data_IF_295240125546
#
_entry.id   IF_295240125546
#
_cell.length_a   1.000
_cell.length_b   1.000
_cell.length_c   1.000
_cell.angle_alpha   90.00
_cell.angle_beta   90.00
_cell.angle_gamma   90.00
#
_symmetry.space_group_name_H-M   'P 1'
#
loop_
_entity.id
_entity.type
_entity.pdbx_description
1 polymer ?
#
# COMPACT_ATOMS: atom_id res chain seq x y z
N UNK A 1 9.92 7.46 43.96
CA UNK A 1 10.46 8.10 43.58
C UNK A 1 9.36 8.40 42.61
N UNK A 2 9.22 10.09 42.87
CA UNK A 2 8.55 10.68 41.78
C UNK A 2 9.18 11.40 40.52
N UNK A 3 8.64 10.74 39.49
CA UNK A 3 9.20 10.45 37.84
C UNK A 3 8.54 12.37 38.08
N UNK A 4 9.91 13.41 37.56
CA UNK A 4 9.17 14.28 36.99
C UNK A 4 8.38 14.38 35.77
N UNK A 5 7.76 15.37 35.48
CA UNK A 5 6.87 15.35 34.15
C UNK A 5 7.95 15.58 33.15
N UNK A 6 8.56 15.91 33.30
CA UNK A 6 9.53 16.48 31.76
C UNK A 6 9.90 15.45 31.25
N UNK A 7 10.42 13.97 32.96
CA UNK A 7 11.11 13.03 32.27
C UNK A 7 10.18 11.86 31.46
N UNK A 8 8.61 11.92 31.42
CA UNK A 8 7.60 11.36 31.04
C UNK A 8 7.83 11.65 29.74
N UNK A 9 7.63 13.32 29.42
CA UNK A 9 7.92 14.00 28.31
C UNK A 9 8.89 13.79 27.09
N UNK A 10 10.13 13.45 27.98
CA UNK A 10 11.25 12.78 27.33
C UNK A 10 11.02 11.82 26.55
N UNK A 11 10.22 10.34 27.83
CA UNK A 11 10.13 8.81 26.77
C UNK A 11 9.12 9.41 25.93
N UNK A 12 7.76 10.07 26.09
CA UNK A 12 6.80 10.22 25.03
C UNK A 12 7.72 10.73 23.43
N UNK A 13 8.40 11.56 24.04
CA UNK A 13 9.15 12.50 22.69
C UNK A 13 10.28 10.90 22.33
N UNK A 14 10.24 10.37 22.68
CA UNK A 14 11.95 9.57 22.47
C UNK A 14 10.97 8.26 22.10
N UNK A 15 9.89 7.59 22.42
CA UNK A 15 8.97 6.74 21.46
C UNK A 15 8.34 7.20 20.51
N UNK A 16 8.02 8.32 20.17
CA UNK A 16 7.48 9.34 18.84
C UNK A 16 8.68 9.40 17.91
N UNK A 17 9.50 9.57 18.07
CA UNK A 17 10.78 9.35 17.32
C UNK A 17 11.38 7.64 16.83
N UNK A 18 10.80 6.88 17.62
CA UNK A 18 11.56 5.50 17.09
C UNK A 18 10.31 4.97 16.33
N UNK A 19 8.63 5.46 16.82
CA UNK A 19 8.07 5.19 15.96
C UNK A 19 7.76 5.88 14.41
N UNK A 20 8.33 6.90 14.21
CA UNK A 20 8.38 7.48 12.97
C UNK A 20 9.54 6.84 12.38
N UNK A 21 10.31 7.03 12.78
CA UNK A 21 11.40 5.46 12.07
C UNK A 21 11.02 4.64 11.80
N UNK A 22 10.12 3.61 12.58
CA UNK A 22 9.84 2.58 12.07
C UNK A 22 8.72 2.29 10.93
N UNK A 23 7.77 3.50 10.93
CA UNK A 23 7.02 4.22 9.86
C UNK A 23 7.98 4.43 8.52
N UNK A 24 9.21 5.18 8.34
CA UNK A 24 9.77 5.15 7.32
C UNK A 24 10.32 4.17 6.71
N UNK A 25 10.96 3.10 7.71
CA UNK A 25 11.59 1.82 7.32
C UNK A 25 10.52 1.46 6.57
N UNK A 26 9.23 0.93 7.48
CA UNK A 26 7.69 -0.02 6.83
C UNK A 26 7.72 0.80 5.33
N UNK A 27 7.50 1.72 5.00
CA UNK A 27 7.38 2.83 4.30
C UNK A 27 8.15 2.69 2.76
N UNK A 28 9.50 2.79 3.31
CA UNK A 28 10.48 2.50 2.13
C UNK A 28 10.82 0.82 1.71
N UNK A 29 10.24 -0.01 2.34
CA UNK A 29 10.45 -1.87 2.64
C UNK A 29 8.83 -2.00 1.71
N UNK A 30 8.13 -1.55 1.63
CA UNK A 30 6.96 -1.35 1.19
C UNK A 30 6.78 -0.60 -0.06
N UNK A 31 7.52 0.03 -0.69
CA UNK A 31 7.87 0.67 -1.67
C UNK A 31 9.18 0.10 -2.37
N UNK A 32 9.98 -0.43 -1.75
CA UNK A 32 10.78 -1.22 -2.71
C UNK A 32 10.31 -2.70 -3.34
N UNK A 33 9.16 -3.34 -2.26
CA UNK A 33 8.50 -4.49 -2.51
C UNK A 33 7.45 -4.09 -3.73
N UNK A 34 6.98 -2.81 -4.03
CA UNK A 34 6.31 -2.77 -5.14
C UNK A 34 7.10 -2.75 -6.28
N UNK A 35 8.29 -1.79 -6.46
CA UNK A 35 9.28 -1.60 -7.34
C UNK A 35 9.25 -2.84 -7.77
N UNK A 36 10.10 -4.30 -7.32
CA UNK A 36 9.97 -5.39 -7.51
C UNK A 36 8.42 -6.14 -8.21
N UNK A 37 7.52 -5.94 -7.66
CA UNK A 37 6.78 -6.69 -7.89
C UNK A 37 6.34 -5.80 -9.54
N UNK A 38 6.97 -4.27 -9.56
CA UNK A 38 6.39 -3.99 -10.97
C UNK A 38 6.99 -3.83 -12.18
N UNK A 39 8.39 -4.60 -11.74
CA UNK A 39 9.48 -4.69 -12.66
C UNK A 39 9.13 -5.98 -13.25
N UNK A 40 8.60 -7.29 -12.17
CA UNK A 40 8.67 -8.06 -12.73
C UNK A 40 7.18 -8.57 -13.18
N UNK A 41 6.36 -7.79 -13.19
CA UNK A 41 4.58 -7.98 -13.75
C UNK A 41 5.54 -7.05 -15.53
N UNK A 42 5.94 -6.10 -15.34
CA UNK A 42 6.72 -5.48 -16.99
C UNK A 42 7.38 -6.94 -17.79
N UNK A 43 8.43 -7.49 -16.96
CA UNK A 43 9.38 -8.36 -17.51
C UNK A 43 8.09 -9.59 -17.92
N UNK A 44 7.22 -9.97 -17.59
CA UNK A 44 6.38 -10.40 -17.80
C UNK A 44 5.05 -10.49 -19.18
N UNK A 45 4.88 -9.25 -19.00
CA UNK A 45 4.52 -8.46 -20.35
C UNK A 45 5.25 -8.28 -21.77
N UNK A 46 6.59 -7.95 -21.21
CA UNK A 46 7.66 -7.79 -22.80
C UNK A 46 7.30 -9.56 -22.72
N UNK A 47 7.71 -10.64 -22.08
CA UNK A 47 7.71 -11.89 -22.45
C UNK A 47 6.59 -12.49 -23.16
N UNK A 48 5.61 -11.84 -22.64
CA UNK A 48 4.35 -11.86 -23.43
C UNK A 48 4.15 -11.26 -24.82
N UNK A 49 4.67 -10.28 -25.29
CA UNK A 49 4.76 -9.35 -26.40
C UNK A 49 5.68 -10.23 -27.12
N UNK A 50 6.59 -10.72 -26.45
CA UNK A 50 7.91 -11.27 -27.74
C UNK A 50 7.12 -12.43 -28.21
N UNK A 51 6.44 -13.65 -27.23
CA UNK A 51 5.22 -14.45 -27.32
C UNK A 51 4.78 -14.22 -29.06
N UNK A 52 3.78 -13.28 -28.48
CA UNK A 52 3.38 -12.59 -29.92
C UNK A 52 3.80 -12.13 -30.96
N UNK A 53 4.62 -11.78 -30.95
CA UNK A 53 5.64 -11.60 -32.12
C UNK A 53 5.99 -12.14 -32.85
N UNK A 54 6.74 -13.72 -32.32
CA UNK A 54 7.01 -14.81 -32.69
C UNK A 54 6.25 -15.78 -32.98
N UNK A 55 4.91 -15.45 -32.42
CA UNK A 55 3.29 -16.12 -33.30
C UNK A 55 3.29 -15.58 -34.60
N UNK A 56 4.13 -15.66 -35.53
CA UNK A 56 3.10 -15.25 -36.78
C UNK A 56 2.40 -16.11 -37.79
N UNK A 57 1.78 -16.92 -36.97
CA UNK A 57 0.49 -17.79 -37.71
C UNK A 57 -0.23 -18.06 -36.23
N UNK A 58 -0.99 -17.17 -35.55
CA UNK A 58 -1.61 -17.42 -34.14
C UNK A 58 -2.56 -18.90 -34.63
N UNK A 59 -2.53 -20.05 -33.81
CA UNK A 59 -3.33 -20.88 -33.24
C UNK A 59 -4.64 -20.04 -32.64
N UNK A 60 -5.91 -19.88 -32.94
CA UNK A 60 -6.89 -19.41 -32.23
C UNK A 60 -6.94 -19.94 -30.86
N UNK A 61 -6.43 -20.86 -30.69
CA UNK A 61 -6.60 -21.26 -29.46
C UNK A 61 -6.04 -19.97 -28.29
N UNK A 62 -4.38 -19.38 -28.50
CA UNK A 62 -3.58 -19.07 -27.89
C UNK A 62 -4.47 -17.06 -28.04
N UNK A 63 -4.76 -17.00 -29.39
CA UNK A 63 -5.81 -16.07 -29.02
C UNK A 63 -6.38 -15.60 -28.02
N UNK A 64 -7.75 -16.69 -27.84
CA UNK A 64 -8.86 -17.22 -27.02
C UNK A 64 -8.32 -17.10 -25.21
N UNK A 65 -7.16 -17.36 -24.90
CA UNK A 65 -6.15 -17.71 -23.68
C UNK A 65 -5.85 -16.35 -23.55
N UNK A 66 -5.28 -15.31 -24.51
CA UNK A 66 -4.88 -14.29 -24.34
C UNK A 66 -5.87 -13.19 -24.00
N UNK A 67 -7.01 -13.38 -24.97
CA UNK A 67 -8.25 -12.33 -24.54
C UNK A 67 -9.15 -12.95 -22.70
N UNK A 68 -8.75 -14.20 -22.43
CA UNK A 68 -9.23 -14.38 -21.31
C UNK A 68 -8.35 -13.80 -20.53
N UNK A 69 -7.20 -14.06 -20.82
CA UNK A 69 -6.41 -13.33 -19.49
C UNK A 69 -6.19 -11.91 -19.18
N UNK A 70 -6.26 -11.34 -20.55
CA UNK A 70 -6.74 -9.95 -20.31
C UNK A 70 -8.29 -9.57 -19.74
N UNK A 71 -9.36 -10.32 -20.06
CA UNK A 71 -10.38 -10.10 -19.50
C UNK A 71 -10.15 -10.90 -17.50
N UNK A 72 -9.47 -11.26 -17.44
CA UNK A 72 -9.01 -11.66 -16.08
C UNK A 72 -8.12 -10.67 -15.19
N UNK A 73 -7.08 -10.01 -16.18
CA UNK A 73 -6.16 -8.73 -15.53
C UNK A 73 -7.16 -7.35 -15.29
N UNK A 74 -8.15 -7.20 -16.35
CA UNK A 74 -9.44 -5.79 -15.97
C UNK A 74 -10.60 -6.42 -15.15
N UNK A 75 -10.66 -7.18 -14.44
CA UNK A 75 -11.51 -7.84 -12.98
C UNK A 75 -10.75 -7.61 -12.34
N UNK A 76 -9.45 -8.01 -11.92
CA UNK A 76 -8.58 -7.79 -11.45
C UNK A 76 -8.06 -6.50 -10.81
N UNK A 77 -7.68 -6.00 -11.77
CA UNK A 77 -7.50 -4.11 -11.88
C UNK A 77 -8.60 -3.69 -10.99
N UNK A 78 -9.88 -3.88 -11.29
CA UNK A 78 -11.23 -2.97 -11.04
C UNK A 78 -11.46 -3.61 -9.17
N UNK A 79 -10.96 -4.72 -8.94
CA UNK A 79 -10.86 -5.37 -7.66
C UNK A 79 -10.17 -4.71 -6.77
N UNK A 80 -8.86 -4.40 -7.23
CA UNK A 80 -7.95 -3.91 -6.63
C UNK A 80 -8.52 -2.04 -6.24
N UNK A 81 -8.83 -1.17 -7.52
CA UNK A 81 -9.18 0.36 -7.37
C UNK A 81 -10.36 0.00 -6.32
N UNK A 82 -11.47 -0.68 -6.17
CA UNK A 82 -11.78 -0.54 -5.38
C UNK A 82 -11.54 -1.03 -3.90
N UNK A 83 -10.52 -1.74 -3.81
CA UNK A 83 -9.97 -2.81 -1.97
C UNK A 83 -9.09 -1.12 -1.86
N UNK A 84 -8.74 -0.16 -3.07
CA UNK A 84 -7.82 0.67 -2.22
C UNK A 84 -8.73 1.87 -1.92
N UNK A 85 -10.19 2.19 -2.40
CA UNK A 85 -11.11 2.67 -2.41
C UNK A 85 -11.72 2.70 -0.79
N UNK A 86 -11.89 1.36 -0.43
CA UNK A 86 -12.06 0.99 0.64
C UNK A 86 -11.02 1.27 2.21
N UNK A 87 -10.01 1.31 1.80
CA UNK A 87 -8.70 1.30 2.28
C UNK A 87 -8.76 2.87 2.67
N UNK A 88 -8.43 3.80 1.49
CA UNK A 88 -8.65 5.42 1.62
C UNK A 88 -10.02 5.91 2.55
N UNK A 89 -11.29 5.10 2.44
CA UNK A 89 -12.23 5.19 3.44
C UNK A 89 -11.81 5.40 4.93
N UNK A 90 -11.42 3.92 4.95
CA UNK A 90 -11.05 3.71 6.26
C UNK A 90 -9.94 4.15 7.01
N UNK A 91 -8.79 4.88 6.41
CA UNK A 91 -8.08 5.62 7.01
C UNK A 91 -8.07 7.42 7.21
N UNK A 92 -9.68 7.76 6.21
CA UNK A 92 -10.30 9.19 6.65
C UNK A 92 -10.93 8.73 7.89
N UNK A 93 -11.56 8.03 7.91
CA UNK A 93 -12.49 7.43 9.18
C UNK A 93 -11.31 7.22 10.17
N UNK A 94 -10.22 6.46 10.09
CA UNK A 94 -8.88 6.63 11.18
C UNK A 94 -8.56 7.98 11.69
N UNK A 95 -8.33 8.98 10.75
CA UNK A 95 -7.77 10.32 11.16
C UNK A 95 -8.90 11.17 11.39
N UNK A 96 -10.05 11.15 11.57
CA UNK A 96 -11.16 11.58 12.10
C UNK A 96 -11.34 11.24 13.45
N UNK A 97 -11.48 9.93 14.10
CA UNK A 97 -11.02 9.46 15.45
C UNK A 97 -10.10 9.85 15.86
N UNK A 98 -8.97 9.44 15.52
CA UNK A 98 -7.43 10.63 16.03
C UNK A 98 -8.17 11.77 16.66
N UNK A 99 -8.43 12.43 15.47
CA UNK A 99 -8.39 14.19 15.71
C UNK A 99 -9.21 14.20 16.84
N UNK A 100 -10.52 13.40 16.97
CA UNK A 100 -11.63 13.69 18.26
C UNK A 100 -10.55 13.10 19.73
N UNK A 101 -10.44 11.85 19.87
CA UNK A 101 -9.12 11.02 20.62
C UNK A 101 -8.14 12.59 21.01
N UNK A 102 -7.71 13.17 20.41
CA UNK A 102 -6.78 14.51 20.45
C UNK A 102 -7.12 15.40 21.45
N UNK A 103 -8.78 15.76 20.72
CA UNK A 103 -9.60 16.72 21.02
C UNK A 103 -9.60 16.73 22.40
N UNK A 104 -10.21 15.47 22.72
CA UNK A 104 -10.56 14.72 24.30
C UNK A 104 -9.81 14.68 25.37
N UNK A 105 -8.12 14.17 24.79
CA UNK A 105 -6.88 14.40 25.56
C UNK A 105 -6.77 15.81 25.96
N UNK A 106 -7.02 16.88 25.12
CA UNK A 106 -6.64 18.17 25.42
C UNK A 106 -8.10 18.62 26.09
N UNK A 107 -8.91 18.49 26.25
CA UNK A 107 -10.13 18.85 27.22
C UNK A 107 -9.94 18.31 28.52
N UNK A 108 -8.84 17.18 28.66
CA UNK A 108 -8.33 16.22 30.14
C UNK A 108 -7.57 17.17 31.04
N UNK A 109 -6.27 17.32 29.84
CA UNK A 109 -5.21 17.76 30.42
C UNK A 109 -5.52 19.71 30.85
N UNK A 110 -6.35 20.00 30.60
CA UNK A 110 -6.96 21.50 30.56
C UNK A 110 -8.00 21.47 32.14
#
# INVERSE_FOLDING_TARGET
MKTSPDAVQDQISSCLKALDGLNRCMRGRNWAKLGDRNRSVNHEMDRLRSIVDDLSDLDDNLVSQLKNLNLQFRRTQRQLSSQISTAESDIESLEKGMRKVEMIKEALES
#
